data_IF_139409320689
#
_entry.id   IF_139409320689
#
_cell.length_a   1.000
_cell.length_b   1.000
_cell.length_c   1.000
_cell.angle_alpha   90.00
_cell.angle_beta   90.00
_cell.angle_gamma   90.00
#
_symmetry.space_group_name_H-M   'P 1'
#
loop_
_entity.id
_entity.type
_entity.pdbx_description
1 polymer ?
#
# COMPACT_ATOMS: atom_id res chain seq x y z
N UNK A 1 9.64 -22.34 7.38
CA UNK A 1 9.49 -20.87 6.97
C UNK A 1 10.54 -20.16 8.09
N UNK A 2 11.78 -19.83 7.80
CA UNK A 2 12.07 -18.69 8.99
C UNK A 2 11.30 -17.51 9.13
N UNK A 3 11.46 -16.79 10.34
CA UNK A 3 11.00 -15.47 10.39
C UNK A 3 11.24 -14.52 8.66
N UNK A 4 12.23 -14.42 7.91
CA UNK A 4 12.95 -14.21 6.62
C UNK A 4 11.61 -14.57 5.81
N UNK A 5 10.83 -15.68 5.41
CA UNK A 5 10.23 -16.02 5.01
C UNK A 5 8.71 -15.00 5.25
N UNK A 6 8.34 -14.98 6.81
CA UNK A 6 7.59 -13.98 6.91
C UNK A 6 7.36 -12.70 6.18
N UNK A 7 8.72 -12.18 6.73
CA UNK A 7 8.76 -10.58 6.32
C UNK A 7 9.06 -10.49 4.91
N UNK A 8 9.56 -11.64 4.08
CA UNK A 8 9.23 -11.09 2.98
C UNK A 8 7.95 -11.55 2.31
N UNK A 9 7.13 -12.53 2.69
CA UNK A 9 5.84 -12.12 2.17
C UNK A 9 5.15 -11.02 2.73
N UNK A 10 5.62 -10.37 3.99
CA UNK A 10 4.59 -9.13 3.89
C UNK A 10 5.44 -8.14 3.28
N UNK A 11 6.52 -7.95 2.71
CA UNK A 11 6.78 -6.79 1.68
C UNK A 11 6.41 -6.81 0.65
N UNK A 12 6.00 -8.30 -0.47
CA UNK A 12 5.62 -8.39 -1.55
C UNK A 12 3.96 -8.45 -1.08
N UNK A 13 3.39 -8.93 0.11
CA UNK A 13 2.22 -7.74 -0.48
C UNK A 13 2.20 -5.96 -0.45
N UNK A 14 2.82 -5.88 0.57
CA UNK A 14 2.99 -4.29 0.32
C UNK A 14 3.34 -4.01 -0.76
N UNK A 15 4.58 -4.10 -1.39
CA UNK A 15 4.37 -3.93 -2.48
C UNK A 15 3.42 -3.71 -3.41
N UNK A 16 3.01 -5.14 -3.93
CA UNK A 16 2.76 -5.51 -5.26
C UNK A 16 0.57 -4.97 -4.88
N UNK A 17 0.29 -4.74 -3.32
CA UNK A 17 -0.95 -4.44 -3.25
C UNK A 17 -1.04 -3.21 -2.96
N UNK A 18 -0.16 -2.46 -1.79
CA UNK A 18 -0.41 -1.32 -1.62
C UNK A 18 0.40 -0.39 -2.41
N UNK A 19 1.64 -0.93 -2.68
CA UNK A 19 2.53 0.18 -3.55
C UNK A 19 1.64 0.14 -5.17
N UNK A 20 2.03 -0.77 -5.51
CA UNK A 20 1.96 -1.31 -7.30
C UNK A 20 0.25 -0.45 -7.68
N UNK A 21 -0.65 -0.05 -7.39
CA UNK A 21 -1.72 0.43 -7.89
C UNK A 21 -1.36 2.26 -7.65
N UNK A 22 -0.44 2.25 -6.38
CA UNK A 22 -0.52 4.07 -6.95
C UNK A 22 1.16 4.58 -7.79
N UNK A 23 1.91 3.37 -8.18
CA UNK A 23 3.12 3.27 -9.27
C UNK A 23 3.16 3.75 -10.67
N UNK A 24 1.62 3.62 -11.09
CA UNK A 24 1.30 4.30 -12.33
C UNK A 24 -0.14 4.02 -13.01
N UNK A 25 -0.53 4.75 -13.96
CA UNK A 25 -1.55 4.70 -14.43
C UNK A 25 -1.58 3.45 -15.29
N UNK A 26 -0.44 2.75 -15.69
CA UNK A 26 -0.93 2.08 -16.38
C UNK A 26 -1.13 0.12 -16.25
N UNK A 27 -0.70 0.62 -14.61
CA UNK A 27 -1.12 -0.95 -14.12
C UNK A 27 -2.45 -1.15 -13.85
N UNK A 28 -3.42 0.23 -13.64
CA UNK A 28 -4.67 0.77 -13.35
C UNK A 28 -4.75 0.12 -15.03
N UNK A 29 -4.64 0.38 -16.30
CA UNK A 29 -4.96 0.45 -17.16
C UNK A 29 -5.20 -1.31 -18.00
N UNK A 30 -3.76 -1.68 -17.07
CA UNK A 30 -3.79 -3.53 -17.26
C UNK A 30 -5.10 -4.53 -17.06
N UNK A 31 -5.11 -3.94 -15.46
CA UNK A 31 -6.42 -4.30 -14.57
C UNK A 31 -7.70 -4.42 -15.41
N UNK A 32 -8.04 -3.14 -15.59
CA UNK A 32 -9.32 -2.38 -16.63
C UNK A 32 -8.85 -3.44 -17.69
N UNK A 33 -8.19 -3.43 -18.60
CA UNK A 33 -8.41 -4.36 -19.98
C UNK A 33 -8.50 -6.18 -19.73
N UNK A 34 -8.26 -6.51 -18.18
CA UNK A 34 -8.91 -8.08 -17.78
C UNK A 34 -10.39 -8.15 -18.28
N UNK A 35 -10.65 -9.12 -18.80
CA UNK A 35 -11.95 -9.79 -18.88
C UNK A 35 -12.60 -9.30 -17.19
N UNK A 36 -13.95 -9.53 -17.17
CA UNK A 36 -14.63 -9.13 -15.45
C UNK A 36 -14.23 -10.38 -14.47
N UNK A 37 -14.47 -11.36 -14.86
CA UNK A 37 -14.40 -12.43 -13.77
C UNK A 37 -12.44 -12.55 -13.31
N UNK A 38 -11.31 -11.89 -14.20
CA UNK A 38 -9.86 -11.84 -13.48
C UNK A 38 -10.19 -10.10 -12.62
N UNK A 39 -10.66 -9.32 -12.85
CA UNK A 39 -10.76 -8.21 -12.24
C UNK A 39 -11.53 -8.55 -11.16
N UNK A 40 -12.47 -9.16 -10.64
CA UNK A 40 -13.59 -9.34 -9.46
C UNK A 40 -12.54 -10.33 -8.77
N UNK A 41 -11.58 -11.29 -9.00
CA UNK A 41 -10.71 -12.20 -8.34
C UNK A 41 -9.14 -11.41 -8.21
N UNK A 42 -9.19 -10.29 -8.75
CA UNK A 42 -8.04 -9.44 -8.32
C UNK A 42 -8.35 -8.53 -7.06
N UNK A 43 -9.81 -7.96 -7.06
CA UNK A 43 -10.83 -7.28 -5.90
C UNK A 43 -10.29 -8.34 -4.53
N UNK A 44 -11.09 -9.45 -4.55
CA UNK A 44 -10.85 -10.26 -3.61
C UNK A 44 -9.64 -10.68 -3.00
N UNK A 45 -8.20 -10.92 -4.10
CA UNK A 45 -6.98 -10.71 -3.49
C UNK A 45 -6.65 -9.72 -2.80
N UNK A 46 -7.14 -8.63 -2.65
CA UNK A 46 -6.74 -7.51 -1.71
C UNK A 46 -6.55 -7.85 -0.46
N UNK A 47 -7.34 -8.91 0.16
CA UNK A 47 -6.87 -9.44 1.09
C UNK A 47 -5.68 -9.71 1.58
N UNK A 48 -4.99 -8.89 2.56
CA UNK A 48 -3.43 -9.82 3.14
C UNK A 48 -3.54 -11.16 3.60
N UNK A 49 -4.34 -11.67 4.06
CA UNK A 49 -5.17 -12.91 4.55
C UNK A 49 -4.76 -13.78 3.62
N UNK A 50 -5.79 -13.40 2.57
CA UNK A 50 -6.22 -14.27 0.81
C UNK A 50 -5.19 -14.52 0.31
N UNK A 51 -4.29 -13.58 0.23
CA UNK A 51 -2.48 -13.33 -0.69
C UNK A 51 -1.86 -13.85 0.38
N UNK A 52 -1.86 -13.53 1.79
CA UNK A 52 -1.08 -14.48 2.41
C UNK A 52 -1.13 -15.15 2.35
N UNK A 53 -2.22 -16.28 2.17
CA UNK A 53 -2.12 -18.09 2.27
C UNK A 53 -1.26 -18.02 0.39
N UNK A 54 -1.68 -17.58 -0.32
CA UNK A 54 -0.93 -18.26 -1.60
C UNK A 54 0.29 -17.82 -1.61
N UNK A 55 0.78 -16.81 -0.86
CA UNK A 55 1.89 -16.44 -1.03
C UNK A 55 2.78 -17.44 -0.29
N UNK A 56 2.49 -17.59 1.09
CA UNK A 56 3.32 -18.75 2.41
C UNK A 56 3.17 -19.95 1.37
N UNK A 57 2.14 -20.59 0.77
CA UNK A 57 2.09 -21.73 0.05
C UNK A 57 3.14 -21.91 -1.05
N UNK A 58 3.40 -20.63 -2.01
CA UNK A 58 4.71 -21.06 -2.96
C UNK A 58 6.13 -20.45 -2.18
N UNK A 59 5.93 -19.79 -1.54
CA UNK A 59 7.42 -19.50 -0.58
C UNK A 59 7.70 -21.11 0.20
N UNK A 60 6.61 -21.55 0.70
CA UNK A 60 6.49 -23.17 1.11
C UNK A 60 7.05 -23.91 0.22
N UNK A 61 6.54 -24.07 -1.48
CA UNK A 61 6.55 -24.62 -2.43
C UNK A 61 8.24 -24.79 -2.80
N UNK A 62 8.89 -23.35 -2.58
CA UNK A 62 9.78 -22.78 -3.53
C UNK A 62 11.32 -22.95 -2.11
N UNK A 63 10.76 -23.15 -0.77
CA UNK A 63 12.02 -23.31 0.12
C UNK A 63 12.39 -24.30 0.46
N UNK A 64 11.37 -24.94 0.21
CA UNK A 64 10.82 -26.10 1.05
C UNK A 64 10.79 -26.17 2.74
N UNK A 65 10.98 -25.28 3.15
CA UNK A 65 10.73 -24.87 4.96
C UNK A 65 9.30 -25.21 5.49
N UNK A 66 9.48 -25.33 6.46
CA UNK A 66 8.07 -25.07 7.42
C UNK A 66 7.76 -24.33 8.13
N UNK A 67 6.69 -23.30 8.56
CA UNK A 67 6.25 -22.32 9.53
C UNK A 67 6.98 -23.09 10.89
N UNK A 68 5.62 -23.68 11.19
CA UNK A 68 5.85 -25.12 12.11
C UNK A 68 6.39 -26.30 11.99
N UNK A 69 7.07 -26.49 12.24
CA UNK A 69 7.91 -28.01 12.69
C UNK A 69 7.16 -28.58 12.86
N UNK A 70 6.03 -28.36 14.01
CA UNK A 70 5.00 -29.36 13.97
C UNK A 70 4.43 -29.93 13.17
N UNK A 71 4.13 -28.90 11.84
CA UNK A 71 3.24 -29.07 10.75
C UNK A 71 3.67 -30.54 9.91
N UNK A 72 5.33 -30.49 10.23
CA UNK A 72 5.96 -31.05 9.28
C UNK A 72 5.60 -32.94 9.78
N UNK A 73 5.50 -32.74 11.37
CA UNK A 73 5.12 -34.13 11.81
C UNK A 73 3.99 -34.43 11.74
N UNK A 74 2.73 -33.78 11.36
CA UNK A 74 1.54 -34.24 11.04
C UNK A 74 1.63 -35.15 9.90
N UNK A 75 2.38 -34.58 8.75
CA UNK A 75 2.58 -34.94 7.49
C UNK A 75 3.43 -36.95 7.54
N UNK A 76 4.25 -37.10 8.73
CA UNK A 76 4.93 -38.10 9.18
C UNK A 76 3.50 -39.38 9.28
N UNK A 77 2.69 -38.98 10.39
CA UNK A 77 1.93 -39.77 10.89
C UNK A 77 0.44 -39.93 10.27
N UNK A 78 0.41 -39.03 9.45
CA UNK A 78 -1.27 -39.21 8.47
C UNK A 78 -0.72 -39.67 7.09
N UNK A 79 0.70 -40.28 6.75
CA UNK A 79 0.78 -40.25 5.56
C UNK A 79 0.55 -39.25 4.21
N UNK A 80 0.57 -39.74 2.99
CA UNK A 80 0.63 -38.80 1.87
C UNK A 80 -0.79 -37.22 1.94
N UNK A 81 -1.70 -37.89 2.82
CA UNK A 81 -2.92 -36.73 3.25
C UNK A 81 -2.23 -35.84 4.14
N UNK A 82 -1.27 -36.38 5.19
CA UNK A 82 -0.93 -35.63 5.91
C UNK A 82 -0.14 -34.54 5.49
N UNK A 83 0.43 -35.08 4.38
CA UNK A 83 1.56 -34.01 3.81
C UNK A 83 0.27 -32.75 2.81
N UNK A 84 -0.49 -32.65 2.51
CA UNK A 84 -1.15 -31.78 1.87
C UNK A 84 -1.81 -31.03 2.88
N UNK A 85 -2.58 -31.70 4.04
CA UNK A 85 -3.26 -30.86 5.24
C UNK A 85 -2.13 -30.35 5.86
N UNK A 86 -0.73 -30.80 5.98
CA UNK A 86 0.34 -29.79 6.93
C UNK A 86 0.39 -28.36 6.04
N UNK A 87 0.73 -29.00 4.58
CA UNK A 87 1.01 -27.53 3.69
C UNK A 87 -0.09 -26.63 3.75
N UNK A 88 -1.82 -26.94 4.03
CA UNK A 88 -2.41 -25.86 3.95
C UNK A 88 -2.86 -25.49 5.11
N UNK A 89 -2.56 -25.96 6.56
CA UNK A 89 -2.18 -25.30 7.84
C UNK A 89 -0.98 -24.25 8.12
N UNK A 90 0.12 -24.67 7.42
CA UNK A 90 1.17 -24.05 7.47
C UNK A 90 0.70 -22.32 6.60
N UNK A 91 0.43 -22.91 5.24
CA UNK A 91 -0.01 -21.67 4.72
C UNK A 91 -1.33 -20.64 5.28
N UNK A 92 -2.15 -21.29 5.92
CA UNK A 92 -2.74 -21.06 6.94
C UNK A 92 -2.40 -19.95 8.02
N UNK A 93 -1.04 -20.93 9.00
CA UNK A 93 -0.68 -20.05 9.88
C UNK A 93 -0.01 -18.98 9.74
N UNK A 94 0.90 -18.70 7.82
CA UNK A 94 1.42 -17.93 7.43
C UNK A 94 0.05 -16.84 7.13
N UNK A 95 -0.96 -17.02 6.67
CA UNK A 95 -1.29 -15.86 6.23
C UNK A 95 -1.84 -15.14 7.25
N UNK A 96 -2.28 -15.62 8.64
CA UNK A 96 -2.38 -15.05 10.02
C UNK A 96 -1.48 -14.23 10.08
N UNK A 97 -0.52 -14.31 10.35
CA UNK A 97 1.01 -13.65 11.01
C UNK A 97 0.77 -12.88 9.87
N UNK A 98 1.04 -12.74 8.45
CA UNK A 98 1.17 -12.08 7.43
C UNK A 98 0.52 -10.43 7.27
N UNK A 99 -0.95 -10.83 7.15
CA UNK A 99 -2.11 -10.27 7.96
C UNK A 99 -1.79 -9.46 9.20
N UNK A 100 -1.29 -10.10 10.38
CA UNK A 100 -1.35 -9.26 11.44
C UNK A 100 0.28 -8.23 11.18
N UNK A 101 1.36 -8.73 10.56
CA UNK A 101 2.44 -8.09 10.58
C UNK A 101 1.89 -6.69 9.35
N UNK A 102 1.21 -6.89 8.70
CA UNK A 102 0.58 -5.92 7.87
C UNK A 102 -0.52 -4.87 8.74
N UNK A 103 -1.00 -5.42 9.26
CA UNK A 103 -1.71 -4.12 10.16
C UNK A 103 -0.78 -3.48 11.27
N UNK A 104 -0.53 -4.25 12.04
CA UNK A 104 0.59 -3.99 12.67
C UNK A 104 1.73 -2.73 12.01
N UNK A 105 2.15 -3.01 10.79
CA UNK A 105 3.13 -2.08 10.25
C UNK A 105 2.00 -0.62 10.16
N UNK A 106 1.15 -0.96 9.68
CA UNK A 106 0.03 0.03 8.96
C UNK A 106 -0.38 0.77 10.73
N UNK A 107 -0.67 0.27 11.76
CA UNK A 107 -1.17 0.73 12.64
C UNK A 107 -0.11 2.09 13.48
N UNK A 108 1.09 0.97 13.13
CA UNK A 108 2.84 1.48 13.56
C UNK A 108 2.49 3.24 12.47
N UNK A 109 2.66 3.07 11.83
CA UNK A 109 2.40 4.24 10.61
C UNK A 109 1.47 5.36 10.90
N UNK A 110 0.24 4.82 11.33
CA UNK A 110 -0.43 6.11 11.64
C UNK A 110 -0.68 6.89 12.52
N UNK A 111 0.29 6.80 13.65
CA UNK A 111 0.46 8.36 14.31
C UNK A 111 1.80 8.83 13.82
N UNK A 112 2.29 8.65 12.92
CA UNK A 112 3.26 8.80 11.90
C UNK A 112 2.51 10.05 11.08
N UNK A 113 1.98 9.36 10.29
CA UNK A 113 0.93 10.05 9.28
C UNK A 113 0.11 11.65 10.41
N UNK A 114 0.26 11.10 11.25
CA UNK A 114 -1.13 12.49 12.24
C UNK A 114 -0.53 13.44 12.64
N UNK A 115 1.24 13.01 13.07
CA UNK A 115 1.88 14.02 13.21
C UNK A 115 2.26 14.89 11.99
N UNK A 116 2.49 13.88 10.96
CA UNK A 116 2.91 15.11 9.37
C UNK A 116 1.50 15.63 9.43
N UNK A 117 0.46 15.29 9.08
CA UNK A 117 -1.03 15.94 9.02
C UNK A 117 -1.16 17.09 9.83
N UNK A 118 -0.86 17.11 11.07
CA UNK A 118 -0.79 18.48 12.09
C UNK A 118 -0.23 19.54 12.11
N UNK A 119 1.45 18.79 11.74
CA UNK A 119 2.47 19.96 11.23
C UNK A 119 1.84 20.85 9.91
N UNK A 120 2.01 20.20 8.48
CA UNK A 120 0.97 20.45 7.43
C UNK A 120 0.62 21.75 7.74
N UNK A 121 -0.85 20.95 8.50
CA UNK A 121 -2.00 21.87 8.79
C UNK A 121 -1.58 23.21 9.39
N UNK A 122 -0.57 23.34 10.79
CA UNK A 122 -0.23 24.51 11.41
C UNK A 122 0.69 25.48 10.47
N UNK A 123 1.36 24.31 9.67
CA UNK A 123 2.19 25.65 8.08
C UNK A 123 1.18 26.36 7.59
N UNK A 124 0.28 25.34 7.01
CA UNK A 124 -1.01 26.06 6.11
C UNK A 124 -2.07 27.30 7.23
N UNK A 125 -2.01 27.22 8.19
CA UNK A 125 -2.32 27.91 8.93
C UNK A 125 -1.82 29.44 9.91
N UNK A 126 -0.35 29.02 9.66
CA UNK A 126 0.44 30.41 9.77
C UNK A 126 0.58 31.09 8.16
N UNK A 127 0.53 30.44 6.82
CA UNK A 127 0.57 31.22 5.98
C UNK A 127 -0.69 31.84 5.45
N UNK A 128 -1.54 31.35 6.13
CA UNK A 128 -2.89 32.00 6.09
C UNK A 128 -3.31 33.27 6.69
N UNK A 129 -2.38 33.37 7.83
CA UNK A 129 -2.44 34.17 8.91
C UNK A 129 -1.49 35.63 8.47
N UNK A 130 -0.55 35.22 7.86
CA UNK A 130 0.65 36.30 7.35
C UNK A 130 -0.24 37.11 5.70
N UNK A 131 -1.22 35.96 5.07
CA UNK A 131 -1.77 36.86 3.47
C UNK A 131 -2.59 37.44 4.67
N UNK A 132 -3.70 37.48 5.48
CA UNK A 132 -4.12 37.85 5.59
C UNK A 132 -3.90 39.32 6.67
N UNK A 133 -2.76 39.05 7.33
CA UNK A 133 -2.09 40.12 7.55
C UNK A 133 -1.26 41.52 7.00
N UNK A 134 -0.82 40.68 5.64
CA UNK A 134 -0.79 41.50 4.40
C UNK A 134 -1.59 42.33 3.64
N UNK A 135 -2.42 41.67 3.65
CA UNK A 135 -3.86 42.72 3.08
C UNK A 135 -4.80 43.66 4.04
N UNK A 136 -4.09 43.52 5.55
CA UNK A 136 -5.13 44.50 6.23
C UNK A 136 -4.26 45.77 6.43
N UNK A 137 -2.80 45.87 5.40
CA UNK A 137 -2.28 46.95 5.37
C UNK A 137 -2.49 47.89 4.56
N UNK A 138 -2.95 48.77 4.50
CA UNK A 138 -3.37 50.02 4.01
C UNK A 138 -2.63 50.57 3.14
N UNK A 139 -2.36 50.40 1.81
CA UNK A 139 -1.41 51.28 1.00
C UNK A 139 -0.45 50.15 0.64
N UNK A 140 -0.42 49.27 0.62
CA UNK A 140 0.87 48.41 -0.32
C UNK A 140 0.40 47.57 -1.30
N UNK A 141 -0.95 48.68 -2.17
CA UNK A 141 -1.23 48.10 -3.08
C UNK A 141 -1.31 48.90 -4.59
N UNK A 142 0.13 49.84 -4.90
CA UNK A 142 0.36 51.00 -5.65
C UNK A 142 1.99 50.65 -6.40
N UNK A 143 2.21 49.90 -6.08
CA UNK A 143 3.32 49.49 -7.46
C UNK A 143 3.27 48.06 -8.22
N UNK A 144 1.95 47.92 -8.71
CA UNK A 144 2.15 47.31 -10.23
C UNK A 144 2.86 48.52 -11.34
N UNK A 145 3.99 47.39 -12.08
CA UNK A 145 4.88 48.07 -12.65
C UNK A 145 3.56 48.00 -14.07
N UNK A 146 3.25 50.02 -14.33
CA UNK A 146 2.34 49.83 -15.65
C UNK A 146 2.91 49.88 -16.92
N UNK A 147 3.40 48.51 -17.59
CA UNK A 147 3.96 48.63 -18.82
C UNK A 147 4.23 47.71 -19.53
N UNK A 148 3.03 47.28 -19.65
CA UNK A 148 2.45 46.49 -21.07
C UNK A 148 1.47 46.89 -21.79
N UNK A 149 2.13 47.51 -23.36
CA UNK A 149 1.49 48.37 -23.98
C UNK A 149 0.14 47.44 -24.57
N UNK A 150 -1.17 48.46 -24.87
CA UNK A 150 -2.23 47.80 -25.68
C UNK A 150 -1.51 47.55 -27.41
N UNK A 151 -1.94 46.02 -27.34
CA UNK A 151 -1.80 45.93 -28.76
C UNK A 151 -2.84 45.22 -29.16
N UNK A 152 -4.17 45.37 -28.94
CA UNK A 152 -4.86 45.11 -30.75
C UNK A 152 -4.80 44.44 -31.71
N UNK A 153 -5.07 43.31 -31.98
CA UNK A 153 -4.68 43.01 -33.32
C UNK A 153 -6.00 43.96 -34.62
N UNK A 154 -5.65 44.36 -35.46
CA UNK A 154 -7.02 44.72 -36.33
C UNK A 154 -7.85 43.94 -36.85
N UNK A 155 -8.98 43.79 -36.98
CA UNK A 155 -10.23 42.99 -38.01
C UNK A 155 -9.91 43.18 -39.34
N UNK A 156 -9.48 42.29 -39.95
CA UNK A 156 -9.45 42.11 -41.75
C UNK A 156 -9.66 40.86 -41.98
#
# INVERSE_FOLDING_TARGET
>A
MTYQNLILGISIYLLLWEHLPHWGRWFKRLIAALPGPLQTLYEQWRCPYCVGFWIGLGLHAVTGTWLFPAFAQISADWGPLGGVLGWFFDGLAFAVLNKTGVIAINALSYPALLGMAKKTGDVRRSLRRARRAADRIPGARSHRPDGAASGRPPVG
#
